data_IF_346304123443
#
_entry.id   IF_346304123443
#
_cell.length_a   1.000
_cell.length_b   1.000
_cell.length_c   1.000
_cell.angle_alpha   90.00
_cell.angle_beta   90.00
_cell.angle_gamma   90.00
#
_symmetry.space_group_name_H-M   'P 1'
#
loop_
_entity.id
_entity.type
_entity.pdbx_description
1 polymer ?
#
# COMPACT_ATOMS: atom_id res chain seq x y z
N UNK A 1 -22.94 17.78 -2.91
CA UNK A 1 -22.17 17.39 -4.02
C UNK A 1 -22.37 15.64 -3.42
N UNK A 2 -22.94 14.60 -4.70
CA UNK A 2 -23.51 13.42 -4.52
C UNK A 2 -21.84 12.71 -4.62
N UNK A 3 -21.50 11.94 -3.28
CA UNK A 3 -20.52 10.95 -3.71
C UNK A 3 -20.35 10.16 -4.42
N UNK A 4 -19.46 10.51 -5.47
CA UNK A 4 -18.90 9.32 -6.83
C UNK A 4 -18.17 8.25 -6.30
N UNK A 5 -18.34 7.38 -6.18
CA UNK A 5 -17.51 5.94 -5.94
C UNK A 5 -16.21 6.08 -6.36
N UNK A 6 -15.26 5.10 -5.96
CA UNK A 6 -14.40 5.01 -6.44
C UNK A 6 -14.34 3.49 -7.03
N UNK A 7 -13.79 2.79 -7.68
CA UNK A 7 -13.72 1.53 -8.28
C UNK A 7 -11.94 0.96 -8.60
N UNK A 8 -11.58 0.06 -8.09
CA UNK A 8 -10.55 -1.06 -9.18
C UNK A 8 -10.87 -2.46 -9.72
N UNK A 9 -10.88 -1.20 -10.85
CA UNK A 9 -11.55 -2.25 -12.32
C UNK A 9 -10.41 -2.85 -13.06
N UNK A 10 -10.97 -3.91 -13.69
CA UNK A 10 -10.02 -4.16 -14.69
C UNK A 10 -11.01 -4.71 -15.79
N UNK A 11 -10.64 -3.48 -16.93
CA UNK A 11 -11.55 -3.88 -17.95
C UNK A 11 -11.15 -4.92 -19.10
N UNK A 12 -12.28 -5.34 -20.00
CA UNK A 12 -11.84 -5.94 -21.41
C UNK A 12 -12.64 -5.10 -22.16
N UNK A 13 -11.73 -4.25 -23.45
CA UNK A 13 -12.23 -2.94 -24.05
C UNK A 13 -13.21 -2.01 -23.63
N UNK A 14 -14.12 -1.79 -23.72
CA UNK A 14 -14.63 -1.06 -23.63
C UNK A 14 -15.83 -1.09 -21.88
N UNK A 15 -16.10 -2.68 -21.32
CA UNK A 15 -16.47 -3.29 -20.36
C UNK A 15 -15.38 -3.45 -18.76
N UNK A 16 -15.86 -2.92 -17.61
CA UNK A 16 -15.59 -3.07 -16.58
C UNK A 16 -15.78 -4.11 -15.97
N UNK A 17 -15.41 -5.30 -15.34
CA UNK A 17 -15.99 -6.17 -15.11
C UNK A 17 -16.04 -5.95 -13.40
N UNK A 18 -17.24 -6.10 -12.74
CA UNK A 18 -17.28 -6.21 -11.33
C UNK A 18 -17.68 -7.47 -10.62
N UNK A 19 -16.72 -7.21 -9.31
CA UNK A 19 -16.79 -8.48 -8.64
C UNK A 19 -18.07 -8.06 -7.95
N UNK A 20 -18.58 -9.76 -7.47
CA UNK A 20 -20.18 -9.06 -6.33
C UNK A 20 -19.90 -8.72 -5.56
N UNK A 21 -19.01 -8.55 -4.86
CA UNK A 21 -19.25 -7.66 -3.72
C UNK A 21 -19.27 -6.05 -4.18
N UNK A 22 -18.23 -5.59 -5.47
CA UNK A 22 -18.47 -4.11 -5.76
C UNK A 22 -19.99 -3.94 -6.21
N UNK A 23 -20.37 -4.94 -7.47
CA UNK A 23 -21.79 -4.57 -7.61
C UNK A 23 -22.64 -4.69 -6.15
N UNK A 24 -22.58 -5.65 -6.06
CA UNK A 24 -23.66 -5.44 -4.64
C UNK A 24 -23.68 -4.55 -3.48
N UNK A 25 -22.12 -3.55 -3.38
CA UNK A 25 -21.81 -2.30 -2.41
C UNK A 25 -22.68 -0.94 -3.78
N UNK A 26 -22.21 -0.77 -5.01
CA UNK A 26 -23.25 0.01 -6.11
C UNK A 26 -24.44 -0.08 -5.70
N UNK A 27 -25.40 -1.31 -5.82
CA UNK A 27 -26.78 -1.13 -6.07
C UNK A 27 -27.47 -1.38 -5.06
N UNK A 28 -26.90 -1.95 -3.41
CA UNK A 28 -27.94 -2.07 -2.43
C UNK A 28 -26.54 -0.95 -1.17
N UNK A 29 -25.89 -0.67 -1.63
CA UNK A 29 -25.63 0.45 -0.13
C UNK A 29 -25.52 2.07 -0.95
N UNK A 30 -24.84 2.10 -2.05
CA UNK A 30 -24.87 3.21 -2.61
C UNK A 30 -25.53 3.78 -3.09
N UNK A 31 -26.51 2.32 -3.58
CA UNK A 31 -28.03 2.56 -4.53
C UNK A 31 -27.61 3.69 -5.80
N UNK A 32 -26.37 3.34 -6.47
CA UNK A 32 -26.73 3.72 -7.65
C UNK A 32 -27.32 3.89 -8.50
N UNK A 33 -28.02 4.96 -9.87
CA UNK A 33 -28.88 4.72 -10.42
C UNK A 33 -28.03 4.03 -11.46
N UNK A 34 -29.33 3.61 -12.43
CA UNK A 34 -28.54 3.29 -13.93
C UNK A 34 -28.07 4.28 -14.78
N UNK A 35 -26.90 4.40 -15.61
CA UNK A 35 -26.44 5.70 -15.90
C UNK A 35 -25.77 6.59 -14.85
N UNK A 36 -25.51 6.23 -13.82
CA UNK A 36 -24.99 7.10 -12.81
C UNK A 36 -23.49 7.09 -12.84
N UNK A 37 -22.96 8.05 -12.74
CA UNK A 37 -21.04 8.33 -12.74
C UNK A 37 -20.29 7.65 -11.60
N UNK A 38 -19.51 7.16 -11.87
CA UNK A 38 -18.50 6.17 -11.54
C UNK A 38 -17.16 6.53 -11.67
N UNK A 39 -16.38 6.59 -10.89
CA UNK A 39 -14.82 6.61 -10.81
C UNK A 39 -13.94 5.42 -10.63
N UNK A 40 -13.05 5.02 -11.18
CA UNK A 40 -12.30 4.02 -11.83
C UNK A 40 -10.27 4.02 -11.23
N UNK A 41 -9.98 3.13 -11.43
CA UNK A 41 -8.13 2.91 -11.50
C UNK A 41 -8.55 1.93 -12.11
N UNK A 42 -7.68 1.31 -12.93
CA UNK A 42 -6.73 0.04 -13.50
C UNK A 42 -5.35 -0.94 -12.30
N UNK A 43 -5.68 0.00 -11.49
CA UNK A 43 -4.83 -0.24 -10.63
C UNK A 43 -3.06 0.26 -10.63
N UNK A 44 -3.17 0.88 -12.18
CA UNK A 44 -1.65 0.44 -13.04
C UNK A 44 -1.11 2.17 -13.62
N UNK A 45 -2.12 2.70 -12.65
CA UNK A 45 -1.95 4.23 -13.09
C UNK A 45 -3.17 4.90 -14.15
N UNK A 46 -3.72 4.60 -14.79
CA UNK A 46 -4.81 4.87 -15.45
C UNK A 46 -5.97 5.00 -14.11
N UNK A 47 -6.66 6.44 -14.52
CA UNK A 47 -7.36 6.64 -13.93
C UNK A 47 -8.77 7.26 -14.43
N UNK A 48 -9.85 7.15 -14.55
CA UNK A 48 -11.10 7.80 -15.01
C UNK A 48 -12.04 7.69 -14.30
N UNK A 49 -13.40 8.65 -15.39
CA UNK A 49 -14.99 8.13 -15.03
C UNK A 49 -15.36 7.51 -16.26
N UNK A 50 -16.38 6.89 -15.42
CA UNK A 50 -17.43 6.01 -16.55
C UNK A 50 -19.02 6.20 -15.58
N UNK A 51 -19.42 5.38 -16.38
CA UNK A 51 -21.44 5.15 -16.37
C UNK A 51 -21.54 3.55 -15.50
N UNK A 52 -22.32 3.31 -14.39
CA UNK A 52 -22.45 1.88 -14.24
C UNK A 52 -23.97 1.85 -14.98
N UNK A 53 -24.01 0.96 -16.01
CA UNK A 53 -24.74 0.44 -16.51
C UNK A 53 -24.80 -1.32 -16.82
N UNK A 54 -26.48 -1.84 -16.20
CA UNK A 54 -26.38 -3.24 -16.50
C UNK A 54 -25.72 -4.37 -15.83
N UNK A 55 -25.18 -3.51 -14.44
CA UNK A 55 -24.08 -4.10 -13.58
C UNK A 55 -22.87 -4.09 -13.72
N UNK A 56 -22.32 -3.18 -15.01
CA UNK A 56 -20.93 -3.07 -15.63
C UNK A 56 -20.83 -1.86 -15.31
N UNK A 57 -19.39 -1.85 -15.45
CA UNK A 57 -18.69 -0.27 -15.56
C UNK A 57 -18.68 -0.04 -17.41
N UNK A 58 -19.22 1.28 -18.04
CA UNK A 58 -18.67 1.64 -19.27
C UNK A 58 -17.57 2.51 -19.32
N UNK A 59 -16.40 2.43 -19.69
CA UNK A 59 -15.21 3.18 -19.92
C UNK A 59 -15.73 4.11 -20.45
N UNK A 60 -15.04 5.59 -19.90
CA UNK A 60 -15.22 6.63 -20.45
C UNK A 60 -13.73 7.43 -20.31
N UNK A 61 -13.50 8.98 -20.47
CA UNK A 61 -12.31 9.41 -20.46
C UNK A 61 -11.41 9.14 -19.38
N UNK A 62 -10.29 8.84 -19.62
CA UNK A 62 -9.04 8.43 -18.84
C UNK A 62 -7.74 9.41 -19.24
N UNK A 63 -7.33 9.28 -17.78
CA UNK A 63 -5.83 10.35 -17.22
C UNK A 63 -4.98 9.26 -16.88
N UNK A 64 -3.34 9.73 -16.94
CA UNK A 64 -2.43 8.34 -16.61
C UNK A 64 -1.53 9.76 -15.44
N UNK A 65 -2.16 9.08 -14.25
CA UNK A 65 -1.80 9.41 -12.61
C UNK A 65 -0.11 9.26 -12.73
N UNK A 66 0.76 10.14 -12.57
CA UNK A 66 2.29 10.24 -12.42
C UNK A 66 2.62 9.20 -10.77
N UNK A 67 3.19 8.46 -11.10
CA UNK A 67 4.09 7.30 -9.98
C UNK A 67 4.99 8.44 -9.30
N UNK A 68 4.67 8.14 -7.42
CA UNK A 68 5.63 9.42 -6.80
C UNK A 68 7.16 8.37 -7.14
N UNK A 69 7.59 9.29 -6.81
CA UNK A 69 9.25 8.87 -6.69
C UNK A 69 9.53 9.70 -5.29
N UNK A 70 10.96 8.58 -4.26
CA UNK A 70 11.18 7.25 -4.83
C UNK A 70 9.81 6.41 -4.88
N UNK A 71 10.00 5.08 -5.51
CA UNK A 71 9.26 4.19 -5.19
C UNK A 71 9.39 3.22 -4.06
N UNK A 72 8.40 3.45 -2.87
CA UNK A 72 8.94 2.52 -1.72
C UNK A 72 8.68 0.97 -1.42
N UNK A 73 9.66 0.36 -1.56
CA UNK A 73 8.93 -0.65 -0.65
C UNK A 73 9.20 -1.05 0.63
N UNK A 74 7.68 -1.79 1.61
CA UNK A 74 7.98 -1.96 3.46
C UNK A 74 8.47 -3.31 3.15
N UNK A 75 9.59 -3.52 4.16
CA UNK A 75 9.95 -4.52 4.26
C UNK A 75 10.01 -4.65 5.82
N UNK A 76 8.59 -5.30 6.23
CA UNK A 76 8.16 -5.28 7.49
C UNK A 76 7.70 -6.45 7.68
N UNK A 77 8.27 -6.73 9.28
CA UNK A 77 7.91 -7.76 10.08
C UNK A 77 6.09 -7.61 10.30
N UNK A 78 5.81 -8.71 9.95
CA UNK A 78 3.93 -8.05 10.46
C UNK A 78 3.77 -8.22 11.47
N UNK A 79 2.79 -7.30 12.05
CA UNK A 79 2.39 -6.92 13.37
C UNK A 79 1.50 -8.40 14.02
N UNK A 80 1.69 -8.56 15.03
CA UNK A 80 0.99 -10.25 16.06
C UNK A 80 -0.89 -9.81 15.75
N UNK A 81 -1.15 -8.63 15.79
CA UNK A 81 -2.82 -8.49 15.95
C UNK A 81 -3.22 -7.95 14.13
N UNK A 82 -4.19 -9.08 13.89
CA UNK A 82 -4.88 -8.93 12.56
C UNK A 82 -5.54 -7.33 12.67
N UNK A 83 -5.74 -6.89 13.38
CA UNK A 83 -6.20 -5.14 13.29
C UNK A 83 -5.59 -4.34 12.81
N UNK A 84 -4.39 -4.58 13.91
CA UNK A 84 -2.89 -3.68 13.40
C UNK A 84 -1.84 -4.24 12.16
N UNK A 85 -2.15 -5.44 11.66
CA UNK A 85 -1.95 -5.75 10.47
C UNK A 85 -2.75 -4.83 8.98
N UNK A 86 -4.20 -5.18 9.83
CA UNK A 86 -5.09 -4.66 8.58
C UNK A 86 -5.12 -2.92 8.30
N UNK A 87 -4.92 -2.54 9.45
CA UNK A 87 -4.59 -0.90 9.49
C UNK A 87 -3.10 -0.41 8.89
N UNK A 88 -1.97 -1.34 9.51
CA UNK A 88 -0.75 -1.13 8.50
C UNK A 88 -1.19 -1.01 7.01
N UNK A 89 -1.87 -2.06 6.48
CA UNK A 89 -2.07 -2.50 4.74
C UNK A 89 -2.83 -1.38 4.78
N UNK A 90 -4.24 -1.01 5.31
CA UNK A 90 -4.69 0.11 4.44
C UNK A 90 -3.89 1.47 4.31
N UNK A 91 -3.50 1.88 5.66
CA UNK A 91 -2.70 3.30 5.66
C UNK A 91 -1.92 3.42 4.83
N UNK A 92 -0.58 2.54 4.66
CA UNK A 92 0.72 2.11 4.10
C UNK A 92 -0.11 2.32 2.44
N UNK A 93 -1.14 1.60 1.98
CA UNK A 93 -2.02 1.88 0.60
C UNK A 93 -2.36 3.24 0.24
N UNK A 94 -2.98 3.47 1.46
CA UNK A 94 -3.59 5.13 1.37
C UNK A 94 -2.54 5.98 0.78
N UNK A 95 -1.08 5.77 1.62
CA UNK A 95 0.00 6.73 1.46
C UNK A 95 0.25 6.06 0.19
N UNK A 96 0.68 5.40 -0.45
CA UNK A 96 0.87 4.93 -1.73
C UNK A 96 2.93 4.73 -1.61
N UNK A 97 2.37 3.30 -0.65
CA UNK A 97 3.34 2.54 -1.12
C UNK A 97 3.47 1.66 -2.15
N UNK A 98 4.54 1.12 -3.08
CA UNK A 98 4.81 0.35 -4.08
C UNK A 98 4.68 -0.99 -3.87
N UNK A 99 5.48 -1.57 -3.26
CA UNK A 99 5.62 -2.81 -2.43
C UNK A 99 5.50 -3.17 -0.71
N UNK A 100 4.80 -4.25 -0.30
CA UNK A 100 4.84 -4.61 0.91
C UNK A 100 5.55 -5.88 0.65
N UNK A 101 6.48 -5.94 1.60
CA UNK A 101 7.19 -7.31 1.50
C UNK A 101 7.14 -7.80 3.19
N UNK A 102 6.82 -8.93 3.56
CA UNK A 102 6.77 -9.44 4.68
C UNK A 102 7.79 -10.04 5.39
N UNK A 103 9.09 -9.70 6.26
CA UNK A 103 10.05 -9.79 6.67
C UNK A 103 9.56 -11.15 7.41
N UNK A 104 10.67 -11.96 7.95
CA UNK A 104 10.69 -13.19 8.73
C UNK A 104 11.76 -12.51 9.68
N UNK A 105 11.87 -12.36 10.93
CA UNK A 105 12.64 -11.54 12.00
C UNK A 105 12.70 -12.62 13.27
N UNK A 106 14.20 -12.63 13.83
CA UNK A 106 14.17 -13.53 15.28
C UNK A 106 13.09 -13.17 15.93
N UNK A 107 12.75 -12.01 16.21
CA UNK A 107 11.43 -11.44 17.45
C UNK A 107 10.21 -11.89 16.91
N UNK A 108 10.12 -12.00 15.76
CA UNK A 108 8.70 -11.80 14.91
C UNK A 108 7.90 -13.07 14.84
N UNK A 109 6.64 -13.05 15.35
CA UNK A 109 5.64 -13.81 15.67
C UNK A 109 4.36 -13.48 14.63
N UNK A 110 4.61 -12.14 14.20
CA UNK A 110 3.15 -12.46 13.45
C UNK A 110 3.06 -13.37 12.11
N UNK A 111 2.17 -13.41 11.69
CA UNK A 111 1.68 -14.18 10.70
C UNK A 111 1.11 -13.33 9.43
N UNK A 112 1.59 -13.84 7.85
CA UNK A 112 1.02 -13.17 7.17
C UNK A 112 -0.29 -13.16 6.81
N UNK A 113 -1.25 -12.29 6.40
CA UNK A 113 -2.75 -12.64 6.05
C UNK A 113 -2.88 -13.57 4.20
N UNK A 114 -4.26 -14.46 4.38
CA UNK A 114 -4.09 -15.02 3.51
C UNK A 114 -4.24 -14.22 1.73
N UNK A 115 -4.15 -14.40 1.36
CA UNK A 115 -4.14 -13.35 -0.65
C UNK A 115 -5.76 -13.18 -0.54
N UNK A 116 -6.74 -13.53 -0.79
CA UNK A 116 -7.84 -12.91 -0.38
C UNK A 116 -7.83 -11.88 0.92
N UNK A 117 -7.18 -11.97 1.99
CA UNK A 117 -7.62 -10.48 2.92
C UNK A 117 -7.12 -9.61 2.24
N UNK A 118 -5.71 -9.76 1.93
CA UNK A 118 -4.65 -8.96 1.68
C UNK A 118 -5.22 -7.87 0.67
N UNK A 119 -6.15 -8.65 -0.81
CA UNK A 119 -6.67 -8.16 -1.81
C UNK A 119 -7.93 -7.32 -1.48
N UNK A 120 -8.53 -7.88 -0.47
CA UNK A 120 -9.34 -6.93 0.23
C UNK A 120 -9.55 -5.73 0.75
N UNK A 121 -8.24 -5.63 1.59
CA UNK A 121 -8.23 -4.59 2.20
C UNK A 121 -7.20 -3.80 1.45
N UNK A 122 -6.75 -4.12 0.19
CA UNK A 122 -5.30 -2.86 -0.56
C UNK A 122 -6.97 -2.25 -1.22
N UNK A 123 -7.53 -3.17 -2.06
CA UNK A 123 -8.88 -2.69 -3.15
C UNK A 123 -9.67 -1.82 -2.37
N UNK A 124 -10.03 -2.16 -0.74
CA UNK A 124 -10.90 -1.53 -0.49
C UNK A 124 -10.34 -0.02 0.22
N UNK A 125 -8.83 -0.21 -0.02
CA UNK A 125 -7.71 1.37 0.65
C UNK A 125 -7.62 2.37 -0.41
N UNK A 126 -7.73 1.68 -1.82
CA UNK A 126 -7.12 2.19 -3.13
C UNK A 126 -8.91 2.66 -3.42
N UNK A 127 -9.90 1.96 -3.14
CA UNK A 127 -10.91 2.59 -3.55
C UNK A 127 -11.02 3.64 -2.57
N UNK A 128 -10.89 3.68 -1.94
CA UNK A 128 -11.34 4.86 -0.75
C UNK A 128 -10.30 5.89 -0.63
N UNK A 129 -9.14 6.03 -1.14
CA UNK A 129 -7.88 6.58 -1.02
C UNK A 129 -8.27 7.11 -2.71
N UNK A 130 -8.80 6.71 -3.48
CA UNK A 130 -8.78 7.11 -5.08
C UNK A 130 -7.39 6.95 -6.17
N UNK A 131 -6.51 5.92 -5.08
CA UNK A 131 -4.95 6.05 -5.59
C UNK A 131 -5.20 5.20 -7.09
N UNK A 132 -4.45 5.88 -8.23
CA UNK A 132 -3.89 5.49 -9.15
C UNK A 132 -3.27 3.90 -9.62
N UNK A 133 -2.38 3.41 -8.26
CA UNK A 133 -1.98 2.28 -8.23
C UNK A 133 -1.96 1.63 -7.38
N UNK A 134 -2.23 -0.09 -7.28
CA UNK A 134 -2.57 -0.84 -6.32
C UNK A 134 -0.77 -1.73 -6.53
N UNK A 135 -0.61 -2.03 -4.95
CA UNK A 135 0.69 -2.21 -4.62
C UNK A 135 0.96 -3.62 -4.61
N UNK A 136 2.01 -3.99 -5.18
CA UNK A 136 2.72 -5.33 -4.94
C UNK A 136 2.60 -5.65 -3.46
N UNK A 137 2.00 -7.16 -3.17
CA UNK A 137 1.51 -7.36 -1.54
C UNK A 137 2.01 -8.84 -1.87
N UNK A 138 2.90 -9.51 -1.12
CA UNK A 138 3.18 -10.91 -1.60
C UNK A 138 2.07 -11.53 -0.21
N UNK A 139 2.24 -12.83 -0.04
CA UNK A 139 0.98 -13.52 0.89
C UNK A 139 2.42 -14.71 1.49
N UNK A 140 3.57 -14.78 1.65
CA UNK A 140 4.61 -15.25 2.43
C UNK A 140 5.79 -14.32 3.21
N UNK A 141 6.12 -15.05 4.63
CA UNK A 141 7.72 -14.68 5.08
C UNK A 141 8.88 -14.59 4.02
N UNK A 142 9.63 -13.75 3.49
CA UNK A 142 10.65 -13.22 3.47
C UNK A 142 11.92 -13.28 4.20
N UNK A 143 13.13 -13.88 4.07
CA UNK A 143 14.20 -13.23 4.65
C UNK A 143 14.63 -12.30 4.18
N UNK A 144 15.43 -11.66 5.11
CA UNK A 144 15.86 -10.31 5.08
C UNK A 144 17.08 -10.17 3.29
N UNK A 145 17.93 -11.46 3.90
CA UNK A 145 18.95 -11.74 2.73
C UNK A 145 18.46 -11.93 0.98
N UNK A 146 17.09 -11.89 1.00
CA UNK A 146 16.30 -11.86 -0.28
C UNK A 146 15.87 -10.87 -0.65
N UNK A 147 15.73 -9.72 -0.02
CA UNK A 147 15.63 -8.03 -0.61
C UNK A 147 17.02 -7.85 -1.34
N UNK A 148 16.31 -7.11 -2.50
CA UNK A 148 17.20 -6.13 -3.34
C UNK A 148 16.81 -5.52 -4.43
N UNK A 149 17.21 -5.39 -5.46
CA UNK A 149 16.78 -4.14 -6.58
C UNK A 149 16.05 -3.16 -6.46
N UNK A 150 16.28 -2.28 -5.15
CA UNK A 150 16.46 -1.27 -4.89
C UNK A 150 17.87 -0.39 -5.31
N UNK A 151 18.02 1.16 -4.94
CA UNK A 151 18.76 2.30 -4.66
C UNK A 151 19.80 1.93 -3.66
N UNK A 152 18.54 2.48 -3.21
CA UNK A 152 18.79 2.27 -1.11
C UNK A 152 17.91 1.53 -0.44
N UNK A 153 18.84 1.02 0.44
CA UNK A 153 17.79 0.22 1.64
C UNK A 153 18.29 0.89 2.75
N UNK A 154 17.31 1.31 4.08
CA UNK A 154 17.16 1.99 4.92
C UNK A 154 16.81 1.03 6.68
N UNK A 155 17.08 1.09 7.65
CA UNK A 155 16.63 0.41 8.49
C UNK A 155 16.12 1.14 9.59
N UNK A 156 14.46 1.36 9.93
CA UNK A 156 13.94 2.22 11.20
C UNK A 156 14.46 1.81 12.23
N UNK A 157 15.22 2.67 13.23
CA UNK A 157 15.74 2.51 14.47
C UNK A 157 16.10 4.40 14.97
N UNK A 158 15.74 3.78 16.56
CA UNK A 158 15.74 5.45 16.99
C UNK A 158 16.87 5.87 17.28
N UNK A 159 18.02 5.37 16.95
CA UNK A 159 19.62 5.60 16.74
C UNK A 159 19.79 6.26 15.60
N UNK A 160 19.09 5.89 14.36
CA UNK A 160 19.00 6.73 13.58
C UNK A 160 19.10 8.53 12.91
N UNK A 161 19.61 8.47 12.12
CA UNK A 161 19.23 9.89 11.33
C UNK A 161 17.58 9.88 11.29
N UNK A 162 17.65 11.09 11.56
CA UNK A 162 16.02 11.68 11.25
C UNK A 162 15.74 11.54 9.40
N UNK A 163 15.15 10.41 9.15
CA UNK A 163 14.80 10.39 7.92
C UNK A 163 13.97 11.62 7.23
N UNK A 164 14.84 12.18 5.98
CA UNK A 164 14.69 13.49 5.78
C UNK A 164 14.36 13.46 3.90
N UNK A 165 14.00 12.28 3.80
CA UNK A 165 13.77 12.47 2.48
C UNK A 165 15.07 13.13 1.52
N UNK A 166 16.39 12.87 1.65
CA UNK A 166 17.48 13.35 0.85
C UNK A 166 17.69 12.22 -0.73
N UNK A 167 18.76 12.35 -0.74
CA UNK A 167 18.70 11.54 -2.25
C UNK A 167 18.79 9.95 -1.89
N UNK A 168 17.16 9.35 -2.37
CA UNK A 168 16.85 8.15 -1.95
C UNK A 168 17.03 7.26 -3.44
N UNK A 169 17.44 7.83 -4.40
CA UNK A 169 17.24 7.83 -5.63
C UNK A 169 15.74 7.20 -6.20
N UNK A 170 15.69 6.57 -7.41
CA UNK A 170 14.42 6.59 -7.77
C UNK A 170 13.40 5.08 -7.03
N UNK A 171 14.14 4.11 -6.13
CA UNK A 171 13.66 3.07 -5.57
C UNK A 171 14.14 3.20 -3.99
N UNK A 172 13.20 2.45 -3.07
CA UNK A 172 13.81 3.13 -1.76
C UNK A 172 13.24 1.63 -1.14
N UNK A 173 13.89 1.01 -0.45
CA UNK A 173 13.42 -0.60 0.52
C UNK A 173 13.84 0.45 2.06
N UNK A 174 12.55 0.23 3.13
CA UNK A 174 12.80 0.60 4.42
C UNK A 174 12.01 -0.58 5.04
N UNK A 175 12.71 -0.90 5.78
CA UNK A 175 13.25 -2.00 6.83
C UNK A 175 13.02 -1.72 8.24
N UNK A 176 11.16 -2.37 8.15
CA UNK A 176 10.96 -2.11 9.85
C UNK A 176 10.83 -3.54 10.67
N UNK A 177 11.14 -3.25 11.64
CA UNK A 177 11.10 -4.67 12.95
C UNK A 177 9.88 -4.74 13.60
N UNK A 178 10.22 -6.18 14.45
CA UNK A 178 8.77 -6.11 14.99
C UNK A 178 9.03 -5.90 16.39
N UNK A 179 8.11 -5.50 17.49
CA UNK A 179 7.76 -4.71 18.29
C UNK A 179 9.17 -5.55 19.11
N UNK A 180 9.91 -6.70 19.44
CA UNK A 180 11.00 -6.76 20.03
C UNK A 180 11.91 -6.29 19.25
N UNK A 181 12.42 -5.36 18.18
CA UNK A 181 13.02 -4.68 17.54
C UNK A 181 14.16 -5.63 16.97
N UNK A 182 15.00 -5.82 16.29
CA UNK A 182 16.22 -6.47 15.67
C UNK A 182 17.00 -7.55 16.55
N UNK A 183 17.12 -8.35 15.84
CA UNK A 183 17.71 -9.78 16.39
C UNK A 183 19.07 -9.72 15.99
N UNK A 184 20.12 -10.29 16.35
CA UNK A 184 21.59 -10.60 15.93
C UNK A 184 21.67 -11.54 14.75
N UNK A 185 20.31 -12.35 14.58
CA UNK A 185 20.52 -13.42 13.04
C UNK A 185 19.98 -12.19 11.87
N UNK A 186 19.22 -11.05 12.16
CA UNK A 186 18.42 -10.41 11.59
C UNK A 186 19.24 -9.60 9.91
N UNK A 187 20.56 -9.29 10.37
CA UNK A 187 21.43 -8.94 9.24
C UNK A 187 21.50 -7.31 8.92
N UNK A 188 20.64 -6.50 9.99
CA UNK A 188 20.52 -5.19 9.35
C UNK A 188 21.31 -4.57 9.67
N UNK A 189 22.46 -4.96 10.29
CA UNK A 189 23.44 -3.90 11.01
C UNK A 189 24.40 -3.27 9.81
N UNK A 190 24.49 -3.76 8.36
CA UNK A 190 25.20 -3.59 7.49
C UNK A 190 24.59 -2.17 6.64
N UNK A 191 23.02 -1.68 7.30
CA UNK A 191 22.14 -0.99 6.65
C UNK A 191 22.21 0.38 7.40
N UNK A 192 22.26 1.78 6.35
CA UNK A 192 22.21 2.88 6.96
C UNK A 192 20.47 2.96 8.17
N UNK A 193 20.75 3.45 9.20
CA UNK A 193 19.63 3.62 10.30
C UNK A 193 19.37 5.19 9.77
N UNK A 194 17.59 5.00 10.05
CA UNK A 194 16.96 6.21 9.82
C UNK A 194 15.93 6.32 11.59
N UNK A 195 15.16 7.63 11.84
CA UNK A 195 14.36 7.62 12.31
C UNK A 195 13.34 8.44 11.83
N UNK A 196 11.83 8.13 12.63
CA UNK A 196 10.96 8.53 11.78
C UNK A 196 10.31 9.90 12.87
N UNK A 197 10.62 9.21 14.49
CA UNK A 197 9.95 9.70 15.83
C UNK A 197 10.99 10.24 16.83
N UNK A 198 11.02 11.07 17.87
CA UNK A 198 11.38 11.08 18.68
C UNK A 198 11.15 9.71 19.73
N UNK A 199 9.95 9.31 19.72
CA UNK A 199 9.12 8.47 20.56
C UNK A 199 9.44 7.61 19.57
N UNK A 200 9.72 6.27 20.35
CA UNK A 200 9.58 4.59 20.47
C UNK A 200 7.94 4.47 19.72
N UNK A 201 7.48 3.86 18.18
CA UNK A 201 6.67 3.72 17.39
C UNK A 201 6.70 2.19 17.37
N UNK A 202 5.13 2.08 17.43
CA UNK A 202 4.69 0.54 17.06
C UNK A 202 5.12 0.37 15.55
N UNK A 203 5.12 -1.09 14.74
CA UNK A 203 5.62 -1.47 13.57
C UNK A 203 4.64 -0.79 13.00
N UNK A 204 3.59 -1.24 12.81
CA UNK A 204 2.28 -0.56 12.06
C UNK A 204 2.89 1.69 11.80
N UNK A 205 2.81 2.33 12.90
CA UNK A 205 3.08 3.38 13.46
C UNK A 205 4.02 3.88 12.97
N UNK A 206 5.72 3.16 12.63
CA UNK A 206 6.61 3.55 11.87
C UNK A 206 6.49 3.49 10.62
N UNK A 207 6.06 1.92 10.35
CA UNK A 207 5.31 2.03 8.77
C UNK A 207 4.93 3.55 7.42
N UNK A 208 3.74 3.73 8.94
CA UNK A 208 3.02 4.88 8.18
C UNK A 208 3.55 6.06 8.32
N UNK A 209 4.10 6.52 9.61
CA UNK A 209 5.50 7.47 9.49
C UNK A 209 6.64 8.06 8.41
N UNK A 210 6.98 6.38 8.34
CA UNK A 210 8.15 6.75 7.38
C UNK A 210 7.72 7.21 5.78
N UNK A 211 6.09 6.52 5.49
CA UNK A 211 5.59 6.98 4.33
C UNK A 211 5.16 7.86 4.12
N UNK A 212 4.46 8.70 5.45
CA UNK A 212 3.98 10.25 5.54
C UNK A 212 5.40 11.37 5.03
N UNK A 213 6.41 11.05 6.08
CA UNK A 213 7.41 11.62 5.58
C UNK A 213 7.94 11.99 4.29
N UNK A 214 7.80 10.77 3.63
CA UNK A 214 8.45 10.57 1.88
C UNK A 214 7.65 11.32 1.23
N UNK A 215 6.21 10.77 1.36
CA UNK A 215 5.18 11.79 1.24
C UNK A 215 4.92 12.90 0.66
N UNK A 216 5.15 13.64 2.27
CA UNK A 216 5.24 15.05 2.36
C UNK A 216 6.22 15.94 1.48
N UNK A 217 7.27 15.02 1.10
CA UNK A 217 8.43 16.28 0.68
C UNK A 217 8.75 15.30 -0.87
N UNK A 218 8.08 14.54 -0.99
CA UNK A 218 8.00 14.22 -3.03
C UNK A 218 7.27 15.16 -3.68
N UNK A 219 8.18 15.48 -4.70
CA UNK A 219 7.50 16.64 -5.28
C UNK A 219 6.89 16.08 -6.64
#
# INVERSE_FOLDING_TARGET
MKHVPHLVVRFDRQVGVLTDTQRSHLSKVLRIAEGGTVSYTDGSGIVGEGRYEFGVVVRGDETLVERPLPRVTLAVAPPRSTDRLRFLVEKVVELGVDEIIWVRTQYGEGRVPSRSKLEAWTNGAVEQSRGGYVPIIGAALRPISDLGGTDATVVGDQAGAPLDGGDTGSTLTILIGPEGGWGPTDGVDGYPKVRFSHAVLRTETAAIAALAILRSRAS
#
